data_IF_974556299363
#
_entry.id   IF_974556299363
#
_cell.length_a   1.000
_cell.length_b   1.000
_cell.length_c   1.000
_cell.angle_alpha   90.00
_cell.angle_beta   90.00
_cell.angle_gamma   90.00
#
_symmetry.space_group_name_H-M   'P 1'
#
loop_
_entity.id
_entity.type
_entity.pdbx_description
1 polymer ?
#
# COMPACT_ATOMS: atom_id res chain seq x y z
N UNK A 1 -7.74 -47.83 69.60
CA UNK A 1 -7.76 -46.52 68.73
C UNK A 1 -7.24 -46.13 67.83
N UNK A 2 -7.92 -46.01 66.57
CA UNK A 2 -8.07 -45.86 65.32
C UNK A 2 -7.99 -44.01 65.52
N UNK A 3 -6.55 -43.83 64.94
CA UNK A 3 -6.46 -42.54 64.57
C UNK A 3 -7.13 -42.16 62.94
N UNK A 4 -8.04 -41.14 63.03
CA UNK A 4 -8.41 -41.11 61.45
C UNK A 4 -7.69 -39.47 61.27
N UNK A 5 -6.56 -39.66 60.04
CA UNK A 5 -6.06 -38.69 59.79
C UNK A 5 -7.01 -37.76 58.30
N UNK A 6 -7.36 -36.46 59.22
CA UNK A 6 -7.92 -35.62 57.98
C UNK A 6 -7.37 -35.30 57.12
N UNK A 7 -7.14 -35.03 56.02
CA UNK A 7 -6.24 -34.13 54.70
C UNK A 7 -6.92 -33.54 54.42
N UNK A 8 -6.69 -32.20 55.08
CA UNK A 8 -7.43 -30.77 53.92
C UNK A 8 -7.02 -30.66 52.54
N UNK A 9 -7.43 -30.73 51.95
CA UNK A 9 -6.91 -30.55 50.64
C UNK A 9 -6.92 -28.69 49.75
N UNK A 10 -6.30 -27.72 50.54
CA UNK A 10 -6.66 -26.45 49.57
C UNK A 10 -6.51 -26.24 48.40
N UNK A 11 -7.65 -26.12 48.03
CA UNK A 11 -7.90 -25.58 46.98
C UNK A 11 -7.48 -24.02 46.76
N UNK A 12 -5.93 -23.84 46.42
CA UNK A 12 -6.31 -22.35 45.70
C UNK A 12 -6.52 -22.00 44.82
N UNK A 13 -7.66 -21.19 44.86
CA UNK A 13 -7.84 -20.18 43.63
C UNK A 13 -7.19 -20.08 42.46
N UNK A 14 -7.17 -20.35 41.43
CA UNK A 14 -6.52 -20.07 39.96
C UNK A 14 -7.07 -18.97 39.95
N UNK A 15 -6.65 -17.32 39.96
CA UNK A 15 -6.50 -15.86 39.45
C UNK A 15 -6.38 -15.87 38.38
N UNK A 16 -6.74 -16.24 37.66
CA UNK A 16 -6.91 -16.28 36.12
C UNK A 16 -6.54 -14.45 36.08
N UNK A 17 -5.47 -13.41 36.14
CA UNK A 17 -5.09 -12.68 35.70
C UNK A 17 -5.79 -12.36 34.49
N UNK A 18 -7.14 -11.94 34.11
CA UNK A 18 -7.73 -11.14 32.68
C UNK A 18 -6.61 -9.73 32.82
N UNK A 19 -5.87 -10.16 31.83
CA UNK A 19 -4.95 -8.78 31.12
C UNK A 19 -5.75 -7.64 30.73
N UNK A 20 -5.56 -6.81 30.75
CA UNK A 20 -6.12 -5.57 29.92
C UNK A 20 -6.72 -5.98 28.75
N UNK A 21 -7.49 -6.10 27.49
CA UNK A 21 -7.09 -6.34 25.97
C UNK A 21 -6.41 -5.07 25.60
N UNK A 22 -5.48 -5.21 24.88
CA UNK A 22 -4.72 -4.51 24.11
C UNK A 22 -5.80 -4.00 22.71
N UNK A 23 -5.79 -2.82 22.84
CA UNK A 23 -6.57 -2.47 21.25
C UNK A 23 -5.59 -1.40 20.17
N UNK A 24 -5.32 -2.31 18.91
CA UNK A 24 -4.32 -1.58 17.90
C UNK A 24 -5.84 -1.21 17.04
N UNK A 25 -4.93 -0.03 16.43
CA UNK A 25 -5.66 1.14 15.23
C UNK A 25 -4.74 0.69 14.15
N UNK A 26 -5.39 0.66 12.41
CA UNK A 26 -4.84 0.49 11.59
C UNK A 26 -5.48 1.33 10.77
N UNK A 27 -4.97 2.54 10.68
CA UNK A 27 -5.29 3.90 10.12
C UNK A 27 -5.15 3.78 8.55
N UNK A 28 -6.27 4.03 7.96
CA UNK A 28 -5.57 3.99 6.51
C UNK A 28 -5.68 5.79 5.60
N UNK A 29 -5.45 5.78 4.78
CA UNK A 29 -5.23 7.15 3.84
C UNK A 29 -6.79 7.71 3.47
N UNK A 30 -7.08 6.76 3.23
CA UNK A 30 -8.90 6.72 2.92
C UNK A 30 -9.47 5.32 2.44
N UNK A 31 -11.11 5.54 2.44
CA UNK A 31 -11.57 4.56 2.04
C UNK A 31 -11.80 3.98 0.39
N UNK A 32 -11.44 2.40 0.28
CA UNK A 32 -11.12 1.77 -1.10
C UNK A 32 -11.02 0.61 -0.27
N UNK A 33 -11.16 -0.62 -1.89
CA UNK A 33 -10.69 -2.06 -1.81
C UNK A 33 -10.16 -1.94 -1.28
N UNK A 34 -8.78 -1.45 -1.38
CA UNK A 34 -7.14 -1.67 -1.06
C UNK A 34 -7.04 -1.55 0.24
N UNK A 35 -7.64 -0.77 1.09
CA UNK A 35 -7.83 -0.48 2.41
C UNK A 35 -8.22 -1.14 3.06
N UNK A 36 -9.63 -1.64 2.35
CA UNK A 36 -10.62 -2.41 2.96
C UNK A 36 -9.49 -3.98 3.55
N UNK A 37 -9.01 -4.30 2.63
CA UNK A 37 -8.29 -5.72 2.51
C UNK A 37 -7.33 -5.27 3.86
N UNK A 38 -6.40 -4.76 4.57
CA UNK A 38 -5.48 -3.92 5.35
C UNK A 38 -6.66 -4.04 6.72
N UNK A 39 -7.91 -3.77 6.71
CA UNK A 39 -8.66 -4.13 7.28
C UNK A 39 -8.87 -5.59 8.07
N UNK A 40 -9.59 -5.97 6.94
CA UNK A 40 -9.39 -7.48 7.06
C UNK A 40 -8.39 -8.12 7.53
N UNK A 41 -7.23 -7.89 7.27
CA UNK A 41 -5.91 -8.67 7.93
C UNK A 41 -5.44 -8.50 9.24
N UNK A 42 -6.14 -7.11 9.54
CA UNK A 42 -6.00 -6.68 10.91
C UNK A 42 -6.79 -7.40 12.11
N UNK A 43 -8.09 -7.66 11.39
CA UNK A 43 -9.18 -8.59 12.55
C UNK A 43 -9.19 -9.87 12.18
N UNK A 44 -8.19 -9.98 11.39
CA UNK A 44 -7.89 -11.82 11.12
C UNK A 44 -6.40 -11.69 12.31
N UNK A 45 -5.67 -10.99 11.92
CA UNK A 45 -4.95 -11.21 13.42
C UNK A 45 -5.06 -11.24 14.67
N UNK A 46 -5.65 -9.94 14.77
CA UNK A 46 -6.65 -9.85 16.17
C UNK A 46 -7.21 -10.93 16.55
N UNK A 47 -8.06 -11.67 16.01
CA UNK A 47 -8.59 -12.86 16.36
C UNK A 47 -7.85 -13.95 16.33
N UNK A 48 -6.86 -14.40 16.24
CA UNK A 48 -5.88 -14.89 16.53
C UNK A 48 -5.05 -15.10 17.62
N UNK A 49 -4.76 -14.08 17.99
CA UNK A 49 -4.06 -13.20 19.05
C UNK A 49 -4.87 -12.81 20.39
N UNK A 50 -5.11 -14.11 21.28
CA UNK A 50 -5.44 -13.62 23.21
C UNK A 50 -5.66 -12.27 23.51
N UNK A 51 -6.98 -11.50 23.58
CA UNK A 51 -6.75 -10.09 24.32
C UNK A 51 -5.75 -9.38 23.58
N UNK A 52 -6.07 -9.45 22.21
CA UNK A 52 -5.99 -8.33 21.46
C UNK A 52 -7.46 -7.84 20.16
N UNK A 53 -7.56 -6.24 20.30
CA UNK A 53 -8.67 -5.93 19.53
C UNK A 53 -8.24 -5.38 18.30
N UNK A 54 -8.75 -5.47 17.40
CA UNK A 54 -8.35 -4.59 15.92
C UNK A 54 -10.00 -3.33 16.08
N UNK A 55 -8.67 -1.62 15.78
CA UNK A 55 -9.69 -1.10 15.15
C UNK A 55 -9.25 -0.69 13.82
N UNK A 56 -10.03 -1.03 13.14
CA UNK A 56 -9.46 0.12 11.60
C UNK A 56 -10.64 1.25 11.30
N UNK A 57 -9.90 2.09 11.09
CA UNK A 57 -10.36 3.76 10.69
C UNK A 57 -9.48 3.96 9.64
N UNK A 58 -10.44 5.68 8.62
CA UNK A 58 -9.66 6.01 7.70
C UNK A 58 -10.77 7.02 7.19
N UNK A 59 -10.60 8.18 6.60
CA UNK A 59 -10.90 9.12 6.08
C UNK A 59 -11.58 8.86 4.69
N UNK A 60 -13.03 9.26 4.95
CA UNK A 60 -13.73 8.64 3.70
C UNK A 60 -13.38 9.21 2.09
N UNK A 61 -12.36 10.55 2.08
CA UNK A 61 -12.11 11.19 1.12
C UNK A 61 -10.52 11.19 1.59
N UNK A 62 -9.24 11.11 0.52
CA UNK A 62 -8.10 11.51 0.96
C UNK A 62 -7.58 12.85 1.75
N UNK A 63 -7.63 12.98 2.43
CA UNK A 63 -7.21 14.19 4.21
C UNK A 63 -6.55 13.71 5.15
N UNK A 64 -5.35 14.46 4.74
CA UNK A 64 -4.34 14.33 5.66
C UNK A 64 -5.06 14.77 7.28
N UNK A 65 -5.90 16.38 7.33
CA UNK A 65 -6.50 17.01 8.45
C UNK A 65 -7.16 15.87 8.74
N UNK A 66 -8.54 14.67 8.38
CA UNK A 66 -9.14 14.12 8.80
C UNK A 66 -8.23 12.89 9.12
N UNK A 67 -7.33 12.29 8.98
CA UNK A 67 -6.48 11.13 8.99
C UNK A 67 -5.91 11.60 10.94
N UNK A 68 -5.14 13.12 10.49
CA UNK A 68 -4.85 13.15 11.94
C UNK A 68 -5.67 13.47 13.05
N UNK A 69 -7.18 14.13 12.66
CA UNK A 69 -7.91 14.13 13.67
C UNK A 69 -8.18 12.48 14.23
N UNK A 70 -8.89 11.20 13.03
CA UNK A 70 -8.58 10.36 13.44
C UNK A 70 -7.70 9.82 14.55
N UNK A 71 -6.33 9.81 14.07
CA UNK A 71 -5.10 9.35 14.95
C UNK A 71 -5.61 10.08 16.47
N UNK A 72 -5.75 10.97 16.69
CA UNK A 72 -5.95 11.72 17.94
C UNK A 72 -6.78 11.39 18.61
N UNK A 73 -8.11 11.08 17.99
CA UNK A 73 -9.40 10.23 18.95
C UNK A 73 -8.62 9.02 19.44
N UNK A 74 -8.23 8.23 18.66
CA UNK A 74 -7.57 6.80 18.97
C UNK A 74 -6.88 6.96 19.98
N UNK A 75 -6.21 8.27 20.18
CA UNK A 75 -5.07 8.17 20.70
C UNK A 75 -6.02 8.66 22.44
N UNK A 76 -6.86 9.26 22.38
CA UNK A 76 -8.28 9.67 23.84
C UNK A 76 -9.00 8.40 23.89
N UNK A 77 -9.01 8.02 22.86
CA UNK A 77 -9.74 6.59 23.29
C UNK A 77 -8.93 5.52 23.94
N UNK A 78 -7.66 5.87 24.10
CA UNK A 78 -6.39 5.09 24.72
C UNK A 78 -6.22 3.98 23.62
N UNK A 79 -5.67 3.55 22.64
CA UNK A 79 -5.52 2.35 21.35
C UNK A 79 -4.32 2.17 22.62
N UNK A 80 -3.61 0.71 22.51
CA UNK A 80 -2.05 0.39 22.92
C UNK A 80 -1.35 0.22 21.63
N UNK A 81 -1.15 1.23 20.97
CA UNK A 81 -0.21 0.79 19.69
C UNK A 81 -1.34 1.61 17.71
N UNK A 82 -0.44 2.16 17.41
CA UNK A 82 -1.30 2.30 15.32
C UNK A 82 -0.56 2.26 14.77
N UNK A 83 -0.69 1.82 13.41
CA UNK A 83 -0.21 1.28 12.30
C UNK A 83 -1.00 2.83 11.63
N UNK A 84 -0.22 3.12 10.59
CA UNK A 84 -0.60 4.15 10.15
C UNK A 84 -0.40 4.44 8.38
N UNK A 85 -1.28 4.11 7.33
CA UNK A 85 -0.64 4.63 5.81
C UNK A 85 -0.40 6.17 5.57
N UNK A 86 1.03 6.61 5.82
CA UNK A 86 1.07 7.74 5.81
C UNK A 86 0.87 8.59 4.55
N UNK A 87 0.07 9.66 5.04
CA UNK A 87 -0.66 10.39 3.86
C UNK A 87 0.12 11.79 3.43
N UNK A 88 0.93 12.41 4.42
CA UNK A 88 1.56 13.41 4.17
C UNK A 88 2.38 13.46 5.57
N UNK A 89 3.54 13.43 5.45
CA UNK A 89 4.90 12.93 6.27
C UNK A 89 4.82 13.98 7.30
N UNK A 90 4.83 15.25 7.06
CA UNK A 90 5.40 16.19 7.77
C UNK A 90 4.29 16.87 8.72
N UNK A 91 2.85 16.79 8.10
CA UNK A 91 1.70 17.12 8.84
C UNK A 91 1.48 16.14 9.92
N UNK A 92 1.67 14.93 9.82
CA UNK A 92 1.01 14.07 10.82
C UNK A 92 2.40 13.88 12.00
N UNK A 93 3.66 14.08 11.40
CA UNK A 93 4.69 14.01 12.47
C UNK A 93 4.84 15.16 13.67
N UNK A 94 3.92 16.25 13.21
CA UNK A 94 4.16 17.65 13.72
C UNK A 94 2.94 17.44 14.39
N UNK A 95 1.73 16.81 14.31
CA UNK A 95 0.69 16.76 15.11
C UNK A 95 0.66 15.52 15.46
N UNK A 96 -0.68 14.75 15.25
CA UNK A 96 -1.07 13.13 16.40
C UNK A 96 -0.16 12.36 16.71
N UNK A 97 1.06 12.14 15.33
CA UNK A 97 2.01 11.67 15.63
C UNK A 97 3.01 12.04 16.57
N UNK A 98 3.38 13.01 17.20
CA UNK A 98 4.19 13.58 18.01
C UNK A 98 2.95 13.01 19.66
N UNK A 99 1.43 13.56 19.14
CA UNK A 99 0.86 13.31 20.74
C UNK A 99 0.91 11.99 21.08
N UNK A 100 1.18 10.70 20.20
CA UNK A 100 1.12 9.23 20.43
C UNK A 100 2.53 9.23 21.12
N UNK A 101 3.44 9.69 20.34
CA UNK A 101 4.73 9.62 20.93
C UNK A 101 4.87 9.81 22.44
N UNK A 102 4.23 11.02 22.57
CA UNK A 102 4.36 11.73 24.10
C UNK A 102 3.45 10.87 25.10
N UNK A 103 2.23 9.84 24.85
CA UNK A 103 1.65 9.31 24.94
C UNK A 103 2.56 7.70 24.76
N UNK A 104 3.24 7.66 24.77
CA UNK A 104 4.31 6.34 24.75
C UNK A 104 3.42 5.70 23.58
N UNK A 105 2.39 5.87 22.82
CA UNK A 105 1.95 5.04 22.15
C UNK A 105 2.73 4.45 21.00
N UNK A 106 3.32 3.19 20.70
CA UNK A 106 4.71 2.46 19.64
C UNK A 106 3.44 3.18 18.19
N UNK A 107 4.14 3.40 17.41
CA UNK A 107 4.04 3.93 15.82
C UNK A 107 4.85 2.42 14.90
N UNK A 108 4.05 2.33 14.07
CA UNK A 108 4.60 0.99 12.69
C UNK A 108 3.65 1.90 11.69
N UNK A 109 4.86 2.54 10.57
CA UNK A 109 4.02 2.71 9.17
C UNK A 109 3.47 1.28 8.95
N UNK A 110 2.27 1.54 7.54
CA UNK A 110 2.25 0.60 6.23
C UNK A 110 1.53 1.32 5.37
N UNK A 111 2.01 0.42 4.14
CA UNK A 111 1.64 1.05 2.42
C UNK A 111 2.49 2.15 2.28
N UNK A 112 2.75 3.18 2.90
CA UNK A 112 3.07 4.36 2.99
C UNK A 112 4.15 4.86 4.16
N UNK A 113 5.10 5.14 3.89
CA UNK A 113 6.01 5.69 5.52
C UNK A 113 6.45 7.09 5.23
N UNK A 114 7.18 7.30 6.10
CA UNK A 114 7.33 9.18 6.26
C UNK A 114 8.61 8.83 5.48
N UNK A 115 8.54 10.14 5.01
CA UNK A 115 9.97 10.78 3.74
C UNK A 115 10.84 10.40 4.91
N UNK A 116 12.23 10.60 3.92
CA UNK A 116 13.37 10.41 4.67
C UNK A 116 14.16 11.67 5.30
N UNK A 117 13.73 12.68 4.86
CA UNK A 117 13.74 14.01 5.67
C UNK A 117 12.78 13.78 7.04
N UNK A 118 11.99 13.77 6.95
CA UNK A 118 10.76 13.57 8.28
C UNK A 118 11.54 12.12 9.31
N UNK A 119 11.71 11.20 8.63
CA UNK A 119 12.74 10.01 9.34
C UNK A 119 13.85 10.42 9.83
N UNK A 120 14.84 10.88 9.69
CA UNK A 120 16.17 11.84 9.79
C UNK A 120 15.96 12.85 10.69
N UNK A 121 15.20 13.86 10.84
CA UNK A 121 14.55 14.78 12.00
C UNK A 121 14.14 14.46 12.99
N UNK A 122 13.00 13.16 12.87
CA UNK A 122 12.34 12.63 14.04
C UNK A 122 12.68 11.29 14.35
N UNK A 123 13.60 11.06 15.10
CA UNK A 123 14.47 9.67 14.90
C UNK A 123 13.50 9.09 15.76
N UNK A 124 13.04 7.73 15.24
CA UNK A 124 12.66 6.62 16.24
C UNK A 124 10.94 7.00 16.23
N UNK A 125 10.54 7.96 14.92
CA UNK A 125 8.79 8.25 15.11
C UNK A 125 7.86 7.13 14.08
N UNK A 126 8.60 6.15 13.90
CA UNK A 126 7.88 4.76 13.91
C UNK A 126 9.08 3.15 13.97
N UNK A 127 8.53 2.21 14.87
CA UNK A 127 9.36 1.49 14.89
C UNK A 127 9.83 0.80 13.24
N UNK A 128 8.27 0.46 13.12
CA UNK A 128 8.66 -1.21 11.85
C UNK A 128 7.32 -0.04 10.70
N UNK A 129 8.34 -0.21 9.74
CA UNK A 129 7.83 -0.01 8.22
C UNK A 129 7.12 -1.35 7.44
N UNK A 130 5.76 -1.35 7.03
CA UNK A 130 5.17 -2.73 6.93
C UNK A 130 4.84 -2.47 5.18
N UNK A 131 5.41 -3.08 4.73
CA UNK A 131 4.42 -2.79 2.84
C UNK A 131 5.63 -3.66 2.05
N UNK A 132 5.09 -2.67 0.88
CA UNK A 132 5.70 -3.24 -0.56
C UNK A 132 7.19 -2.45 -0.24
N UNK A 133 8.49 -2.73 -0.62
CA UNK A 133 9.69 -2.44 -1.32
C UNK A 133 9.24 -1.61 -2.75
N UNK A 134 9.04 -0.30 -2.62
CA UNK A 134 8.48 0.91 -3.66
C UNK A 134 9.27 0.77 -4.93
N UNK A 135 10.43 0.95 -4.66
CA UNK A 135 11.55 0.91 -5.51
C UNK A 135 11.51 -0.37 -6.46
N UNK A 136 11.76 -1.68 -5.88
CA UNK A 136 11.51 -2.69 -6.50
C UNK A 136 9.83 -2.98 -6.91
N UNK A 137 8.98 -2.62 -6.49
CA UNK A 137 7.53 -2.40 -7.25
C UNK A 137 7.68 -1.45 -8.44
N UNK A 138 8.13 -0.44 -8.70
CA UNK A 138 8.38 0.41 -9.16
C UNK A 138 9.12 -0.28 -10.70
N UNK A 139 10.50 -1.08 -10.14
CA UNK A 139 10.87 -1.98 -11.31
C UNK A 139 10.44 -2.89 -11.84
N UNK A 140 9.15 -3.59 -11.25
CA UNK A 140 8.67 -4.69 -11.60
C UNK A 140 7.98 -4.04 -12.43
N UNK A 141 7.10 -2.62 -12.41
CA UNK A 141 6.31 -2.08 -13.35
C UNK A 141 6.97 -1.66 -14.78
N UNK A 142 8.36 -1.09 -14.45
CA UNK A 142 8.87 -1.07 -15.49
C UNK A 142 9.32 -2.23 -16.31
N UNK A 143 9.65 -3.88 -15.75
CA UNK A 143 10.13 -4.27 -16.22
C UNK A 143 9.25 -5.02 -17.27
N UNK A 144 8.13 -4.85 -16.43
CA UNK A 144 6.99 -5.52 -16.99
C UNK A 144 6.39 -4.82 -18.67
N UNK A 145 6.82 -3.16 -18.15
CA UNK A 145 6.35 -2.92 -19.28
C UNK A 145 7.74 -3.20 -20.69
N UNK A 146 9.01 -3.27 -20.31
CA UNK A 146 10.02 -3.45 -21.04
C UNK A 146 9.47 -5.24 -22.18
N UNK A 147 9.02 -5.99 -20.86
CA UNK A 147 8.85 -6.52 -21.74
C UNK A 147 7.73 -6.84 -22.90
N UNK A 148 6.52 -6.30 -22.86
CA UNK A 148 5.51 -5.91 -23.55
C UNK A 148 6.44 -5.18 -24.86
N UNK A 149 6.77 -4.04 -24.54
CA UNK A 149 7.67 -3.50 -25.82
C UNK A 149 9.10 -3.31 -25.39
N UNK A 150 9.74 -4.37 -26.04
CA UNK A 150 11.67 -4.46 -25.83
C UNK A 150 12.20 -3.24 -26.49
N UNK A 151 11.99 -2.86 -27.57
CA UNK A 151 12.66 -2.14 -28.17
C UNK A 151 12.45 -0.37 -27.99
N UNK A 152 12.13 -0.05 -26.60
CA UNK A 152 11.50 1.35 -26.35
C UNK A 152 9.99 1.96 -26.63
N UNK A 153 9.52 2.64 -26.38
CA UNK A 153 8.22 3.45 -26.64
C UNK A 153 8.52 4.85 -25.96
N UNK A 154 6.97 5.57 -26.45
CA UNK A 154 7.03 6.53 -25.47
C UNK A 154 5.82 6.91 -24.41
N UNK A 155 6.32 7.27 -23.06
CA UNK A 155 5.56 6.46 -21.52
C UNK A 155 5.27 7.96 -21.28
N UNK A 156 3.89 7.55 -21.06
CA UNK A 156 3.49 8.45 -19.65
C UNK A 156 3.25 7.32 -18.32
N UNK A 157 4.20 8.28 -17.56
CA UNK A 157 3.30 7.74 -15.83
C UNK A 157 2.39 8.62 -15.26
N UNK A 158 1.46 7.84 -14.44
CA UNK A 158 0.54 8.10 -13.73
C UNK A 158 0.86 8.24 -12.16
N UNK A 159 0.81 8.89 -11.79
CA UNK A 159 0.60 9.16 -9.61
C UNK A 159 -0.37 9.98 -9.33
N UNK A 160 -0.50 9.22 -7.98
CA UNK A 160 -1.69 10.48 -7.21
C UNK A 160 -1.09 11.74 -6.59
N UNK A 161 -0.12 11.56 -5.52
CA UNK A 161 0.16 13.03 -5.34
C UNK A 161 1.83 13.30 -5.24
N UNK A 162 2.47 14.05 -5.79
CA UNK A 162 3.52 14.56 -5.58
C UNK A 162 4.51 14.77 -4.61
N UNK A 163 3.70 14.73 -3.40
CA UNK A 163 4.06 14.82 -1.88
C UNK A 163 4.42 13.03 -1.32
N UNK A 164 4.38 12.19 -1.70
CA UNK A 164 4.35 10.97 -1.27
C UNK A 164 5.26 10.09 -1.93
N UNK A 165 5.91 9.68 -0.64
CA UNK A 165 7.20 9.11 -0.58
C UNK A 165 7.00 7.68 -1.54
N UNK A 166 6.56 7.07 -1.13
CA UNK A 166 5.60 5.75 -2.03
C UNK A 166 6.10 5.71 -3.66
N UNK A 167 5.40 6.59 -3.90
CA UNK A 167 4.57 6.69 -5.29
C UNK A 167 6.24 7.28 -6.16
N UNK A 168 6.76 8.22 -5.23
CA UNK A 168 7.98 8.90 -5.87
C UNK A 168 9.25 7.70 -5.98
N UNK A 169 9.34 6.59 -5.06
CA UNK A 169 10.21 5.58 -5.12
C UNK A 169 9.51 4.77 -6.45
N UNK A 170 8.30 4.19 -6.79
CA UNK A 170 7.60 3.60 -7.77
C UNK A 170 8.01 4.69 -9.03
N UNK A 171 7.76 5.56 -9.19
CA UNK A 171 8.47 6.28 -10.07
C UNK A 171 10.25 6.00 -10.93
N UNK A 172 10.66 6.38 -9.84
CA UNK A 172 12.24 6.03 -9.61
C UNK A 172 12.35 4.49 -10.22
N UNK A 173 11.68 3.33 -9.66
CA UNK A 173 11.97 1.94 -10.31
C UNK A 173 11.52 1.86 -11.75
N UNK A 174 10.36 2.35 -11.51
CA UNK A 174 10.04 2.28 -13.43
C UNK A 174 11.51 2.72 -14.36
N UNK A 175 12.07 4.58 -13.89
CA UNK A 175 12.96 5.43 -14.39
C UNK A 175 13.95 4.47 -14.58
N UNK A 176 14.32 3.77 -13.28
CA UNK A 176 15.94 2.69 -13.40
C UNK A 176 15.69 1.83 -14.28
N UNK A 177 14.60 0.60 -14.30
CA UNK A 177 14.17 -0.59 -14.79
C UNK A 177 14.41 0.08 -16.45
N UNK A 178 14.01 1.28 -16.69
CA UNK A 178 13.84 1.17 -18.59
C UNK A 178 15.06 2.15 -18.75
N UNK A 179 15.72 2.91 -17.79
CA UNK A 179 16.89 3.51 -18.66
C UNK A 179 18.08 2.69 -18.24
N UNK A 180 18.01 1.46 -17.08
CA UNK A 180 18.76 1.36 -16.88
C UNK A 180 19.94 2.19 -15.85
N UNK A 181 19.67 2.76 -15.47
CA UNK A 181 20.32 4.76 -14.76
C UNK A 181 19.98 4.14 -13.44
N UNK A 182 20.69 4.40 -12.53
CA UNK A 182 20.41 4.39 -10.73
C UNK A 182 20.06 5.93 -10.75
N UNK A 183 19.66 6.08 -9.73
CA UNK A 183 18.97 7.58 -9.33
C UNK A 183 18.99 7.63 -7.90
N UNK A 184 19.59 8.60 -7.03
CA UNK A 184 20.29 8.96 -6.04
C UNK A 184 18.67 9.19 -5.23
N UNK A 185 18.02 10.51 -5.86
CA UNK A 185 17.06 10.98 -5.22
C UNK A 185 15.36 10.50 -5.95
N UNK A 186 14.67 9.80 -5.11
CA UNK A 186 13.07 10.07 -6.12
C UNK A 186 12.51 11.33 -6.28
N UNK A 187 11.64 11.00 -7.65
CA UNK A 187 11.62 10.39 -7.90
C UNK A 187 12.58 9.66 -9.26
N UNK A 188 13.82 10.38 -9.62
CA UNK A 188 14.52 10.61 -10.11
C UNK A 188 14.11 11.56 -11.61
N UNK A 189 15.03 11.54 -12.89
CA UNK A 189 14.50 12.68 -13.69
C UNK A 189 14.67 11.77 -14.97
N UNK A 190 13.06 12.48 -15.90
CA UNK A 190 12.14 11.82 -16.93
C UNK A 190 13.24 11.56 -17.85
N UNK A 191 12.88 10.32 -18.68
CA UNK A 191 13.39 9.14 -19.78
C UNK A 191 12.90 10.19 -20.64
N UNK A 192 14.65 10.65 -21.12
CA UNK A 192 14.89 11.64 -23.00
C UNK A 192 15.68 10.93 -23.61
N UNK A 193 14.74 9.46 -24.28
CA UNK A 193 15.55 8.96 -24.89
C UNK A 193 16.54 7.84 -25.02
N UNK A 194 16.25 7.54 -23.23
CA UNK A 194 16.93 6.55 -22.07
C UNK A 194 16.64 4.88 -22.76
N UNK A 195 17.30 4.25 -23.49
CA UNK A 195 17.31 2.71 -24.15
C UNK A 195 16.06 3.15 -24.49
N UNK A 196 15.70 4.07 -25.24
CA UNK A 196 14.57 3.65 -26.47
C UNK A 196 13.49 4.34 -25.76
N UNK A 197 13.77 5.01 -24.98
CA UNK A 197 12.20 4.89 -23.79
C UNK A 197 12.18 6.52 -23.35
N UNK A 198 11.36 7.29 -23.86
CA UNK A 198 10.82 8.55 -23.55
C UNK A 198 9.77 8.79 -22.92
N UNK A 199 9.57 9.77 -21.78
CA UNK A 199 8.52 10.14 -21.14
C UNK A 199 7.92 11.18 -21.99
N UNK A 200 6.49 11.30 -22.45
CA UNK A 200 5.96 12.85 -23.20
C UNK A 200 5.70 13.63 -22.40
N UNK A 201 5.73 13.64 -21.01
CA UNK A 201 5.58 14.85 -19.96
C UNK A 201 6.11 14.34 -18.65
N UNK A 202 6.11 15.39 -17.79
CA UNK A 202 5.67 14.76 -16.56
C UNK A 202 4.50 14.15 -16.34
N UNK A 203 4.76 13.18 -15.11
CA UNK A 203 3.58 12.07 -14.71
C UNK A 203 2.17 13.00 -14.70
N UNK A 204 1.23 12.55 -15.20
CA UNK A 204 -0.65 12.75 -14.44
C UNK A 204 -0.51 12.67 -12.83
N UNK A 205 -0.71 13.93 -12.14
CA UNK A 205 -1.15 13.84 -10.64
C UNK A 205 -2.76 13.65 -10.72
N UNK A 206 -3.06 12.97 -10.45
CA UNK A 206 -4.77 12.70 -10.46
C UNK A 206 -5.28 12.95 -8.73
N UNK A 207 -4.38 13.16 -7.32
CA UNK A 207 -4.71 14.05 -6.33
C UNK A 207 -5.83 12.47 -5.82
N UNK A 208 -5.45 11.64 -6.31
CA UNK A 208 -6.04 10.34 -5.75
C UNK A 208 -8.00 10.60 -6.01
N UNK A 209 -8.08 10.90 -6.89
CA UNK A 209 -9.38 10.99 -7.61
C UNK A 209 -9.77 10.30 -9.09
N UNK A 210 -10.16 8.95 -8.55
CA UNK A 210 -10.92 7.80 -9.79
C UNK A 210 -10.92 9.03 -11.22
N UNK A 211 -12.26 9.64 -11.28
CA UNK A 211 -12.59 9.74 -12.13
C UNK A 211 -11.23 11.15 -13.26
N UNK A 212 -10.69 11.56 -12.22
CA UNK A 212 -9.28 11.92 -12.63
C UNK A 212 -8.53 11.05 -13.77
N UNK A 213 -8.58 10.07 -12.54
CA UNK A 213 -6.86 9.36 -13.03
C UNK A 213 -7.67 8.63 -14.99
N UNK A 214 -8.76 7.97 -14.45
CA UNK A 214 -9.66 7.57 -15.67
C UNK A 214 -9.13 8.25 -17.04
N UNK A 215 -9.56 9.84 -16.36
CA UNK A 215 -9.76 10.79 -17.60
C UNK A 215 -8.89 11.01 -18.12
N UNK A 216 -7.53 10.87 -17.69
CA UNK A 216 -6.08 11.07 -17.85
C UNK A 216 -5.91 9.91 -18.21
N UNK A 217 -5.51 8.48 -17.87
CA UNK A 217 -6.03 7.47 -18.96
C UNK A 217 -6.32 7.71 -20.23
N UNK A 218 -7.20 8.02 -20.30
CA UNK A 218 -8.24 8.10 -21.55
C UNK A 218 -7.69 8.65 -22.16
N UNK A 219 -7.24 10.01 -21.90
CA UNK A 219 -6.72 10.84 -23.16
C UNK A 219 -5.37 10.11 -24.19
N UNK A 220 -4.49 9.16 -23.24
CA UNK A 220 -3.35 8.38 -23.48
C UNK A 220 -4.02 7.34 -24.74
N UNK A 221 -4.89 6.45 -23.97
CA UNK A 221 -5.23 5.45 -24.63
C UNK A 221 -6.23 6.15 -26.04
N UNK A 222 -6.83 7.49 -26.62
CA UNK A 222 -7.16 7.46 -27.35
C UNK A 222 -6.10 8.07 -28.49
N UNK A 223 -4.82 8.56 -27.99
CA UNK A 223 -3.43 9.27 -28.91
C UNK A 223 -4.04 10.26 -29.61
N UNK A 224 -4.38 10.97 -29.53
CA UNK A 224 -5.08 12.28 -30.56
C UNK A 224 -4.67 13.49 -30.05
N UNK A 225 -3.90 13.89 -28.40
CA UNK A 225 -3.02 14.62 -28.28
C UNK A 225 -1.70 14.23 -28.22
N UNK A 226 -2.10 13.36 -27.03
CA UNK A 226 -0.54 12.90 -26.75
C UNK A 226 -0.25 11.45 -27.21
N UNK A 227 0.78 11.59 -27.88
CA UNK A 227 1.56 11.01 -28.83
C UNK A 227 2.42 9.82 -28.14
N UNK A 228 1.80 8.97 -27.00
CA UNK A 228 2.35 7.50 -26.18
C UNK A 228 1.68 6.41 -26.29
N UNK A 229 2.56 5.38 -26.20
CA UNK A 229 2.05 4.28 -26.86
C UNK A 229 2.11 3.09 -25.49
N UNK A 230 2.84 3.76 -24.32
CA UNK A 230 2.75 2.95 -23.24
C UNK A 230 2.26 3.69 -21.68
N UNK A 231 1.35 3.32 -21.16
CA UNK A 231 0.89 4.03 -20.09
C UNK A 231 1.31 2.96 -18.80
N UNK A 232 1.99 3.71 -18.01
CA UNK A 232 1.72 3.26 -16.11
C UNK A 232 1.14 4.03 -15.07
N UNK A 233 0.06 3.47 -14.50
CA UNK A 233 -0.40 3.86 -12.93
C UNK A 233 0.67 3.18 -11.97
N UNK A 234 1.16 4.10 -11.22
CA UNK A 234 2.10 4.00 -9.81
C UNK A 234 1.07 3.62 -8.86
N UNK A 235 -0.40 3.63 -9.19
CA UNK A 235 -1.30 3.10 -8.09
C UNK A 235 -2.74 2.45 -8.98
N UNK A 236 -3.55 1.62 -8.35
CA UNK A 236 -5.03 1.00 -8.92
C UNK A 236 -5.94 1.92 -9.20
N UNK A 237 -5.91 3.42 -9.01
CA UNK A 237 -6.69 4.25 -9.28
C UNK A 237 -7.90 4.35 -10.55
N UNK A 238 -6.76 3.99 -11.66
CA UNK A 238 -8.51 4.18 -12.85
C UNK A 238 -9.54 2.56 -12.65
N UNK A 239 -8.75 1.74 -12.37
CA UNK A 239 -9.18 0.49 -12.18
C UNK A 239 -10.21 -0.03 -11.00
N UNK A 240 -10.06 1.20 -10.02
CA UNK A 240 -10.79 1.29 -8.40
C UNK A 240 -12.11 1.65 -8.80
N UNK A 241 -12.34 2.39 -9.86
CA UNK A 241 -14.13 2.04 -10.51
C UNK A 241 -14.14 1.45 -11.90
N UNK A 242 -14.65 -0.14 -11.91
CA UNK A 242 -14.54 -0.69 -12.45
C UNK A 242 -15.85 -0.06 -13.64
N UNK A 243 -16.72 0.11 -13.35
CA UNK A 243 -17.72 0.72 -14.41
C UNK A 243 -17.36 1.85 -14.73
N UNK A 244 -17.23 2.99 -14.78
CA UNK A 244 -15.96 4.37 -15.46
C UNK A 244 -15.15 3.88 -16.15
N UNK A 245 -14.23 2.47 -15.39
CA UNK A 245 -13.19 2.26 -16.48
C UNK A 245 -13.67 1.53 -17.38
N UNK A 246 -14.31 0.50 -17.37
CA UNK A 246 -14.77 -0.38 -18.57
C UNK A 246 -15.30 0.49 -19.83
N UNK A 247 -16.34 1.04 -19.18
CA UNK A 247 -16.70 2.43 -20.30
C UNK A 247 -15.43 3.41 -20.66
N UNK A 248 -14.63 3.78 -19.94
CA UNK A 248 -13.83 4.00 -20.50
C UNK A 248 -12.45 3.57 -21.83
N UNK A 249 -12.68 2.21 -21.48
CA UNK A 249 -11.45 1.47 -22.37
C UNK A 249 -12.20 0.62 -23.61
N UNK A 250 -13.54 -0.03 -22.89
CA UNK A 250 -14.10 -0.53 -23.95
C UNK A 250 -13.91 -0.32 -25.67
N UNK A 251 -13.78 1.14 -26.04
CA UNK A 251 -13.94 1.56 -27.07
C UNK A 251 -12.42 1.29 -28.01
N UNK A 252 -11.31 1.10 -26.56
CA UNK A 252 -10.05 0.93 -27.57
C UNK A 252 -9.34 -0.43 -27.18
N UNK A 253 -9.88 -1.70 -26.99
CA UNK A 253 -9.65 -2.61 -26.80
C UNK A 253 -8.88 -3.47 -27.85
N UNK A 254 -9.17 -2.84 -29.09
CA UNK A 254 -9.18 -3.76 -30.45
C UNK A 254 -7.05 -3.05 -30.56
N UNK A 255 -7.28 -1.27 -29.81
CA UNK A 255 -6.22 -1.06 -29.93
C UNK A 255 -4.65 -1.95 -28.50
N UNK A 256 -5.72 -1.95 -27.69
CA UNK A 256 -5.13 -2.84 -26.41
C UNK A 256 -4.33 -4.35 -27.07
N UNK A 257 -5.29 -5.07 -27.26
CA UNK A 257 -4.93 -6.37 -28.25
C UNK A 257 -3.97 -6.43 -29.02
N UNK A 258 -4.16 -5.16 -30.09
CA UNK A 258 -2.80 -5.03 -31.57
C UNK A 258 -1.16 -4.85 -31.01
N UNK A 259 -1.65 -4.28 -29.58
CA UNK A 259 -0.27 -3.57 -28.83
C UNK A 259 0.03 -2.61 -29.35
N UNK A 260 -1.14 -1.62 -29.95
CA UNK A 260 -0.62 0.10 -30.44
C UNK A 260 -0.58 0.66 -28.93
N UNK A 261 -1.58 0.45 -27.87
CA UNK A 261 -1.07 0.73 -26.58
C UNK A 261 -0.99 0.37 -25.21
N UNK A 262 0.91 0.17 -24.71
CA UNK A 262 0.67 -1.07 -23.74
C UNK A 262 0.28 -0.20 -22.43
N UNK A 263 -0.44 -1.01 -21.50
CA UNK A 263 -1.39 -0.77 -20.46
C UNK A 263 -0.60 -1.48 -19.31
N UNK A 264 0.27 -0.66 -18.10
CA UNK A 264 0.75 -1.78 -17.09
C UNK A 264 0.13 -0.98 -15.58
N UNK A 265 -0.74 -1.67 -15.11
CA UNK A 265 -1.46 -1.10 -13.86
C UNK A 265 -0.82 -1.58 -12.72
N UNK A 266 -1.18 -0.91 -11.32
CA UNK A 266 -0.93 -1.16 -10.11
C UNK A 266 -2.08 -1.91 -9.39
N UNK A 267 -1.76 -2.90 -8.57
CA UNK A 267 -2.53 -3.21 -8.07
C UNK A 267 -3.49 -4.69 -8.32
N UNK A 268 -3.92 -5.58 -7.69
CA UNK A 268 -4.35 -6.81 -8.17
C UNK A 268 -5.61 -7.49 -7.93
N UNK A 269 -6.40 -6.20 -7.03
CA UNK A 269 -7.32 -6.78 -6.77
C UNK A 269 -8.65 -7.67 -7.52
N UNK A 270 -9.54 -8.78 -7.07
CA UNK A 270 -10.03 -9.70 -8.02
C UNK A 270 -10.83 -8.67 -8.86
N UNK A 271 -11.23 -7.72 -8.68
CA UNK A 271 -12.00 -6.86 -9.55
C UNK A 271 -10.99 -6.32 -11.07
N UNK A 272 -9.50 -6.10 -10.79
CA UNK A 272 -8.60 -5.94 -11.61
C UNK A 272 -8.30 -6.95 -12.01
N UNK A 273 -8.26 -8.00 -11.41
CA UNK A 273 -7.57 -9.48 -12.08
C UNK A 273 -8.65 -9.71 -13.21
N UNK A 274 -10.37 -9.65 -12.62
CA UNK A 274 -11.28 -9.49 -14.07
C UNK A 274 -10.90 -9.25 -15.14
N UNK A 275 -10.76 -7.50 -14.75
CA UNK A 275 -10.28 -6.42 -15.89
C UNK A 275 -9.30 -6.99 -16.70
N UNK A 276 -8.02 -7.56 -16.06
CA UNK A 276 -6.68 -8.00 -16.93
C UNK A 276 -7.36 -9.56 -17.66
N UNK A 277 -7.59 -10.20 -17.32
CA UNK A 277 -8.73 -11.59 -17.81
C UNK A 277 -9.13 -11.27 -18.91
N UNK A 278 -10.29 -10.11 -18.88
CA UNK A 278 -11.08 -9.53 -20.03
C UNK A 278 -10.34 -8.83 -21.20
N UNK A 279 -8.79 -8.50 -21.17
CA UNK A 279 -8.10 -8.28 -21.90
C UNK A 279 -7.89 -6.60 -21.80
N UNK A 280 -8.45 -5.81 -20.88
CA UNK A 280 -8.76 -4.43 -20.99
C UNK A 280 -7.43 -4.00 -20.06
N UNK A 281 -6.19 -4.64 -19.73
CA UNK A 281 -4.52 -3.88 -19.17
C UNK A 281 -3.98 -5.66 -19.87
N UNK A 282 -2.31 -5.47 -20.23
CA UNK A 282 -1.24 -6.40 -19.89
C UNK A 282 -0.89 -7.05 -18.99
N UNK A 283 -0.86 -6.14 -17.93
CA UNK A 283 0.02 -6.28 -17.01
C UNK A 283 -0.67 -5.49 -15.57
N UNK A 284 -1.26 -6.35 -14.51
CA UNK A 284 -1.25 -5.66 -13.08
C UNK A 284 -0.14 -6.16 -12.33
N UNK A 285 0.73 -5.26 -11.45
CA UNK A 285 1.70 -5.24 -10.60
C UNK A 285 0.58 -5.08 -8.86
N UNK A 286 0.71 -6.25 -8.47
CA UNK A 286 -0.22 -6.33 -7.22
C UNK A 286 0.65 -6.30 -6.05
N UNK A 287 0.10 -5.44 -5.00
CA UNK A 287 0.36 -5.99 -3.59
C UNK A 287 0.10 -6.46 -2.71
N UNK A 288 0.25 -6.70 -1.54
CA UNK A 288 -0.54 -7.41 -0.75
C UNK A 288 -1.45 -6.35 0.58
N UNK A 289 -2.15 -5.82 0.55
CA UNK A 289 -2.41 -5.37 1.70
C UNK A 289 -3.16 -5.63 2.81
N UNK A 290 -4.08 -6.81 2.04
CA UNK A 290 -4.13 -7.80 3.66
C UNK A 290 -2.99 -8.29 4.99
N UNK A 291 -1.85 -8.64 3.99
CA UNK A 291 -0.54 -9.28 4.95
C UNK A 291 -0.10 -7.91 5.47
N UNK A 292 -0.12 -6.24 4.90
CA UNK A 292 0.17 -5.47 5.76
C UNK A 292 -0.57 -5.29 6.73
N UNK A 293 -2.10 -5.17 7.19
CA UNK A 293 -2.93 -5.11 8.01
C UNK A 293 -2.73 -6.09 9.22
N UNK A 294 -2.56 -7.31 8.40
CA UNK A 294 -2.11 -8.69 9.29
C UNK A 294 -0.81 -8.02 10.30
N UNK A 295 0.12 -8.07 9.62
CA UNK A 295 1.68 -7.69 10.35
C UNK A 295 1.60 -6.80 10.76
N UNK A 296 0.68 -5.46 10.77
CA UNK A 296 0.63 -4.70 11.43
C UNK A 296 0.29 -4.88 12.80
N UNK A 297 -0.80 -5.63 13.18
CA UNK A 297 -0.79 -5.68 14.35
C UNK A 297 -0.25 -7.10 15.16
N UNK A 298 0.36 -8.17 14.59
CA UNK A 298 1.74 -8.89 15.18
C UNK A 298 2.61 -8.07 15.34
N UNK A 299 3.09 -7.35 15.00
CA UNK A 299 4.49 -6.06 15.15
C UNK A 299 3.77 -5.52 15.73
N UNK A 300 2.77 -4.33 16.29
CA UNK A 300 2.20 -3.78 17.20
C UNK A 300 2.13 -4.97 18.73
N UNK A 301 1.89 -5.90 18.69
CA UNK A 301 1.95 -7.10 19.36
C UNK A 301 2.92 -7.34 19.76
N UNK A 302 4.42 -7.39 19.31
CA UNK A 302 5.40 -7.71 19.49
C UNK A 302 5.98 -6.81 20.55
N UNK A 303 6.33 -5.36 19.68
CA UNK A 303 6.36 -4.10 20.60
C UNK A 303 5.83 -4.21 21.67
N UNK A 304 4.84 -4.18 22.03
CA UNK A 304 4.31 -4.33 23.17
C UNK A 304 4.64 -5.09 24.36
N UNK A 305 4.58 -6.04 24.19
CA UNK A 305 5.35 -6.96 24.42
C UNK A 305 6.50 -7.44 24.84
N UNK A 306 7.10 -6.55 24.37
CA UNK A 306 8.73 -6.37 24.62
C UNK A 306 9.56 -7.51 23.97
N UNK A 307 8.93 -7.57 22.71
CA UNK A 307 9.82 -8.86 21.67
C UNK A 307 10.38 -8.20 20.70
N UNK A 308 10.98 -9.13 20.42
CA UNK A 308 11.75 -8.72 18.58
C UNK A 308 11.02 -8.36 17.34
N UNK A 309 11.52 -7.39 16.88
CA UNK A 309 10.53 -6.95 15.53
C UNK A 309 11.61 -6.19 14.25
N UNK A 310 11.25 -6.52 13.16
CA UNK A 310 11.98 -6.05 12.11
C UNK A 310 12.02 -4.29 12.16
N UNK A 311 12.71 -3.76 11.24
CA UNK A 311 12.62 -2.27 10.97
C UNK A 311 11.94 -2.30 10.06
N UNK A 312 12.11 -3.46 8.96
CA UNK A 312 11.48 -3.55 7.91
C UNK A 312 10.38 -4.75 7.23
N UNK A 313 9.28 -5.04 6.97
CA UNK A 313 8.73 -5.91 6.68
C UNK A 313 8.19 -5.87 5.42
N UNK A 314 8.81 -6.90 4.50
CA UNK A 314 8.40 -6.43 2.92
C UNK A 314 7.55 -7.15 2.74
N UNK A 315 6.18 -6.68 1.98
CA UNK A 315 5.61 -7.55 1.64
C UNK A 315 5.64 -8.00 0.44
N UNK A 316 5.40 -9.53 0.03
CA UNK A 316 5.36 -9.81 -1.74
C UNK A 316 4.62 -8.66 -2.97
N UNK A 317 5.17 -9.11 -3.83
CA UNK A 317 5.24 -8.50 -5.20
C UNK A 317 4.20 -9.28 -6.12
N UNK A 318 3.30 -9.41 -6.82
CA UNK A 318 2.67 -9.83 -7.43
C UNK A 318 2.80 -9.53 -8.89
N UNK A 319 3.39 -10.73 -9.74
CA UNK A 319 3.04 -10.31 -10.96
C UNK A 319 2.05 -10.94 -12.21
N UNK A 320 0.63 -10.31 -11.82
CA UNK A 320 0.00 -10.54 -12.74
C UNK A 320 -0.63 -10.60 -14.21
N UNK A 321 -0.41 -11.41 -15.19
CA UNK A 321 -0.80 -11.03 -16.19
C UNK A 321 -2.42 -12.29 -16.61
N UNK A 322 -2.49 -11.81 -18.03
CA UNK A 322 -3.43 -12.60 -18.84
C UNK A 322 -3.53 -14.11 -18.31
N UNK A 323 -2.22 -14.64 -18.50
CA UNK A 323 -2.52 -16.33 -18.44
C UNK A 323 -2.32 -16.54 -16.87
N UNK A 324 -1.81 -15.99 -15.97
CA UNK A 324 -2.02 -16.40 -14.77
C UNK A 324 -2.73 -15.35 -13.51
N UNK A 325 -3.55 -15.35 -14.26
CA UNK A 325 -4.60 -14.12 -13.56
C UNK A 325 -5.49 -14.79 -12.23
N UNK A 326 -5.43 -15.70 -12.27
CA UNK A 326 -6.35 -16.90 -11.38
C UNK A 326 -5.55 -17.15 -10.23
N UNK A 327 -4.43 -17.36 -10.15
CA UNK A 327 -3.70 -17.79 -9.13
C UNK A 327 -2.31 -17.31 -8.97
N UNK A 328 -2.40 -15.61 -9.82
CA UNK A 328 -0.70 -14.81 -9.68
C UNK A 328 -0.93 -13.99 -7.48
N UNK A 329 -1.99 -14.02 -7.10
CA UNK A 329 -2.18 -13.80 -6.10
C UNK A 329 -2.52 -14.64 -4.55
N UNK A 330 -2.61 -16.15 -5.25
CA UNK A 330 -2.53 -17.45 -4.24
C UNK A 330 -1.52 -17.47 -3.32
N UNK A 331 0.06 -17.50 -3.81
CA UNK A 331 0.79 -18.08 -3.20
C UNK A 331 1.23 -16.35 -1.95
N UNK A 332 0.09 -16.58 -1.20
CA UNK A 332 0.84 -15.30 0.06
C UNK A 332 -0.52 -15.41 0.88
N UNK A 333 -1.17 -16.58 0.76
CA UNK A 333 -2.31 -17.05 1.57
C UNK A 333 -1.36 -18.29 3.00
#
# INVERSE_FOLDING_TARGET
MRLSIILLFSVLPLFSASGKDLKFAVVSKYSSVFFEQSGYGCKEAASQVMGVECIYRGPEEASVRVQDQIISQLIDEGVDGIAVAVTQSKFLAENSIQKARSAGIPIVTYDSDFDVQTLEKYKKIRSTYIGTDNFQFGRALGEQLKKQRPNGGALIIQTGRPDSPNLNLRIMGIRSALSGKQYKTPPGKMLLNDNGWTEVREPFINFDQLSRAVKQMESVVQGRRLKADSFIAVGGWPQNDEALYRKMIAPFKEKLERKEVIVVMSDASDQQLIMLRDHLAHVNVGQNPYEMGRQAILTLHNIVKNRDYDEFIHTPINLCTQENYSTCTQHNL
#
